data_IF_716122573156
#
_entry.id   IF_716122573156
#
_cell.length_a   1.000
_cell.length_b   1.000
_cell.length_c   1.000
_cell.angle_alpha   90.00
_cell.angle_beta   90.00
_cell.angle_gamma   90.00
#
_symmetry.space_group_name_H-M   'P 1'
#
loop_
_entity.id
_entity.type
_entity.pdbx_description
1 polymer ?
#
# COMPACT_ATOMS: atom_id res chain seq x y z
N UNK A 1 -5.13 -0.62 26.47
CA UNK A 1 -3.67 -0.33 25.50
C UNK A 1 -4.43 0.97 24.30
N UNK A 2 -2.82 1.33 24.03
CA UNK A 2 -3.58 2.32 23.62
C UNK A 2 -2.57 2.46 22.49
N UNK A 3 -2.71 2.37 20.97
CA UNK A 3 -1.47 2.56 20.00
C UNK A 3 -1.16 3.96 19.78
N UNK A 4 -0.12 4.07 20.30
CA UNK A 4 0.73 5.97 19.85
C UNK A 4 1.12 5.37 18.38
N UNK A 5 1.20 3.99 18.09
CA UNK A 5 2.59 4.08 17.01
C UNK A 5 2.25 5.80 15.74
N UNK A 6 3.47 6.25 15.90
CA UNK A 6 3.33 7.69 15.36
C UNK A 6 3.27 7.14 13.69
N UNK A 7 3.65 5.78 13.05
CA UNK A 7 3.40 5.45 11.69
C UNK A 7 1.73 5.58 11.36
N UNK A 8 1.25 4.53 12.38
CA UNK A 8 -0.09 4.31 11.93
C UNK A 8 -0.98 5.47 11.96
N UNK A 9 -0.63 6.72 12.66
CA UNK A 9 -1.11 8.24 12.69
C UNK A 9 -0.80 8.78 11.47
N UNK A 10 0.44 8.85 11.11
CA UNK A 10 0.37 9.16 9.29
C UNK A 10 -0.16 8.55 8.70
N UNK A 11 -0.28 7.22 8.66
CA UNK A 11 -1.23 6.07 7.61
C UNK A 11 -2.44 6.56 7.70
N UNK A 12 -3.08 6.55 8.75
CA UNK A 12 -4.93 7.00 9.01
C UNK A 12 -4.92 8.69 8.65
N UNK A 13 -3.70 9.35 8.38
CA UNK A 13 -4.08 10.67 8.29
C UNK A 13 -4.52 11.03 6.82
N UNK A 14 -4.78 10.15 5.69
CA UNK A 14 -5.08 10.42 4.72
C UNK A 14 -6.03 8.97 4.23
N UNK A 15 -7.54 9.23 3.49
CA UNK A 15 -8.44 8.51 3.85
C UNK A 15 -8.09 7.70 2.65
N UNK A 16 -7.46 7.73 1.47
CA UNK A 16 -7.41 7.01 0.75
C UNK A 16 -5.90 6.03 1.54
N UNK A 17 -4.87 6.31 2.06
CA UNK A 17 -3.81 5.88 2.04
C UNK A 17 -4.20 4.47 3.04
N UNK A 18 -5.40 5.32 4.10
CA UNK A 18 -5.64 3.88 5.11
C UNK A 18 -6.76 2.95 4.33
N UNK A 19 -7.76 3.24 3.11
CA UNK A 19 -7.72 2.27 2.64
C UNK A 19 -6.92 1.42 2.13
N UNK A 20 -5.90 1.92 1.64
CA UNK A 20 -4.83 1.01 0.49
C UNK A 20 -4.35 0.11 1.98
N UNK A 21 -4.03 0.78 2.82
CA UNK A 21 -3.52 0.12 3.99
C UNK A 21 -4.27 -1.39 4.37
N UNK A 22 -5.69 -1.11 4.72
CA UNK A 22 -6.46 -2.36 4.93
C UNK A 22 -6.43 -3.42 4.23
N UNK A 23 -6.74 -2.89 2.71
CA UNK A 23 -6.61 -3.82 1.37
C UNK A 23 -5.34 -4.35 1.74
N UNK A 24 -4.50 -3.78 1.86
CA UNK A 24 -2.93 -4.55 2.03
C UNK A 24 -2.33 -5.77 2.95
N UNK A 25 -3.61 -5.11 3.93
CA UNK A 25 -3.87 -6.35 5.80
C UNK A 25 -4.44 -7.52 4.86
N UNK A 26 -5.20 -7.30 3.82
CA UNK A 26 -5.85 -8.84 3.43
C UNK A 26 -5.69 -9.26 2.43
N UNK A 27 -4.43 -9.24 1.26
CA UNK A 27 -4.06 -9.48 0.38
C UNK A 27 -3.23 -8.52 -0.36
N UNK A 28 -2.61 -9.35 -0.92
CA UNK A 28 -1.11 -8.86 -1.85
C UNK A 28 -1.84 -8.34 -2.90
N UNK A 29 -1.37 -7.03 -3.21
CA UNK A 29 -1.51 -6.32 -4.24
C UNK A 29 -0.78 -5.39 -4.98
N UNK A 30 -0.74 -4.78 -6.24
CA UNK A 30 -0.07 -4.05 -7.07
C UNK A 30 -0.55 -2.67 -7.04
N UNK A 31 -0.14 -1.95 -7.37
CA UNK A 31 -0.60 -0.41 -7.51
C UNK A 31 -1.61 -0.48 -8.40
N UNK A 32 -1.26 -1.04 -9.17
CA UNK A 32 -2.17 -1.25 -10.11
C UNK A 32 -3.66 -1.82 -9.96
N UNK A 33 -3.20 -2.88 -9.46
CA UNK A 33 -4.55 -3.39 -9.03
C UNK A 33 -5.43 -2.58 -7.71
N UNK A 34 -4.78 -2.12 -6.92
CA UNK A 34 -5.42 -1.12 -6.24
C UNK A 34 -5.49 -0.29 -6.93
N UNK A 35 -5.76 0.58 -7.82
CA UNK A 35 -5.81 1.79 -8.59
C UNK A 35 -7.53 1.29 -8.92
N UNK A 36 -7.29 -0.03 -9.83
CA UNK A 36 -8.26 -0.53 -10.22
C UNK A 36 -9.59 -0.89 -9.43
N UNK A 37 -9.22 -1.61 -8.02
CA UNK A 37 -10.35 -1.99 -7.30
C UNK A 37 -10.69 -0.81 -6.76
N UNK A 38 -9.97 0.25 -6.30
CA UNK A 38 -10.80 1.64 -5.51
C UNK A 38 -10.96 2.50 -6.28
N UNK A 39 -10.64 2.64 -7.80
CA UNK A 39 -10.81 3.46 -8.28
C UNK A 39 -10.30 4.99 -8.45
N UNK A 40 -8.83 4.50 -8.06
CA UNK A 40 -8.41 5.79 -7.86
C UNK A 40 -7.35 5.95 -8.92
N UNK A 41 -6.79 7.12 -9.03
CA UNK A 41 -5.42 7.20 -10.32
C UNK A 41 -4.43 6.30 -9.80
N UNK A 42 -3.54 5.69 -10.57
CA UNK A 42 -2.41 5.00 -10.37
C UNK A 42 -1.61 5.88 -9.60
N UNK A 43 -1.30 7.00 -10.06
CA UNK A 43 0.10 7.59 -9.53
C UNK A 43 -0.57 8.18 -8.22
N UNK A 44 -1.45 8.59 -7.63
CA UNK A 44 -2.01 8.41 -6.34
C UNK A 44 -1.71 7.66 -5.42
N UNK A 45 -2.31 6.46 -6.32
CA UNK A 45 -2.29 4.72 -5.17
C UNK A 45 -0.70 4.68 -5.00
N UNK A 46 0.47 4.82 -6.01
CA UNK A 46 1.57 4.33 -5.84
C UNK A 46 1.99 5.32 -5.15
N UNK A 47 2.20 6.83 -5.20
CA UNK A 47 2.40 7.52 -4.16
C UNK A 47 2.32 7.61 -2.86
N UNK A 48 0.97 6.45 -2.45
CA UNK A 48 0.59 5.97 -1.05
C UNK A 48 0.83 4.71 -0.54
N UNK A 49 1.56 3.99 -1.56
CA UNK A 49 1.64 2.59 -1.37
C UNK A 49 3.28 3.03 -0.79
N UNK A 50 4.24 3.91 -1.76
CA UNK A 50 5.42 3.97 -0.92
C UNK A 50 5.98 4.86 -0.03
N UNK A 51 4.27 5.67 0.42
CA UNK A 51 4.90 6.40 1.79
C UNK A 51 4.36 5.00 2.46
N UNK A 52 3.81 4.52 2.19
CA UNK A 52 3.42 3.44 3.31
C UNK A 52 4.74 2.16 3.92
N UNK A 53 5.24 1.78 2.67
CA UNK A 53 6.54 1.25 2.46
C UNK A 53 7.75 2.24 3.35
N UNK A 54 8.07 3.68 3.14
CA UNK A 54 8.25 4.35 4.33
C UNK A 54 8.65 3.87 5.21
N UNK A 55 7.32 4.22 5.76
CA UNK A 55 7.04 4.20 6.79
C UNK A 55 7.36 3.08 7.71
N UNK A 56 7.38 1.40 7.11
CA UNK A 56 7.80 0.32 6.97
C UNK A 56 6.64 -0.51 7.31
N UNK A 57 5.23 0.14 6.73
CA UNK A 57 4.01 -0.38 7.18
C UNK A 57 3.71 -1.79 6.20
N UNK A 58 4.20 -1.40 5.17
CA UNK A 58 3.81 -2.43 4.07
C UNK A 58 5.46 -2.89 3.48
N UNK A 59 5.06 -3.99 2.79
CA UNK A 59 6.10 -4.74 2.68
C UNK A 59 6.10 -5.08 0.63
N UNK A 60 7.63 -5.10 -0.53
CA UNK A 60 7.46 -5.69 -1.38
C UNK A 60 7.51 -7.13 -1.00
N UNK A 61 6.28 -7.81 -1.50
CA UNK A 61 6.50 -9.42 -1.45
C UNK A 61 6.77 -10.14 -3.01
N UNK A 62 6.77 -9.78 -4.03
CA UNK A 62 7.03 -10.38 -5.21
C UNK A 62 6.99 -9.34 -6.29
N UNK A 63 7.26 -9.64 -7.49
CA UNK A 63 7.75 -9.44 -8.81
C UNK A 63 7.03 -9.90 -9.79
N UNK A 64 6.38 -9.06 -10.88
CA UNK A 64 5.91 -10.15 -11.97
C UNK A 64 5.99 -8.88 -13.59
N UNK A 65 7.07 -9.93 -14.15
CA UNK A 65 7.27 -8.99 -15.61
C UNK A 65 6.34 -8.74 -16.11
N UNK A 66 5.86 -7.36 -16.71
CA UNK A 66 5.05 -6.98 -17.90
C UNK A 66 5.99 -6.92 -18.73
N UNK A 67 5.00 -6.54 -19.85
CA UNK A 67 5.24 -5.54 -21.05
C UNK A 67 6.34 -4.98 -20.77
N UNK A 68 7.44 -4.89 -20.85
CA UNK A 68 8.82 -3.49 -20.77
C UNK A 68 8.72 -3.05 -19.55
N UNK A 69 8.34 -4.05 -18.56
CA UNK A 69 8.16 -3.05 -17.22
C UNK A 69 7.44 -4.18 -16.02
N UNK A 70 8.10 -3.85 -14.62
CA UNK A 70 7.94 -4.59 -13.57
C UNK A 70 7.13 -4.16 -12.47
N UNK A 71 6.09 -5.21 -12.72
CA UNK A 71 4.68 -4.58 -11.62
C UNK A 71 5.40 -5.47 -9.98
N UNK A 72 5.00 -4.25 -9.43
CA UNK A 72 5.35 -4.66 -7.59
C UNK A 72 4.20 -4.90 -6.92
N UNK A 73 3.98 -5.90 -6.35
CA UNK A 73 3.47 -6.68 -4.87
C UNK A 73 3.57 -6.80 -3.60
N UNK A 74 3.10 -5.53 -3.07
CA UNK A 74 2.87 -5.42 -1.52
C UNK A 74 1.86 -6.06 -0.85
N UNK A 75 2.26 -5.63 0.51
CA UNK A 75 1.81 -6.76 1.57
C UNK A 75 1.72 -6.25 3.05
N UNK A 76 0.84 -5.83 3.62
CA UNK A 76 1.05 -5.24 5.14
C UNK A 76 2.27 -6.02 5.74
N UNK A 77 2.90 -5.17 6.64
CA UNK A 77 4.12 -6.05 7.62
C UNK A 77 2.90 -6.71 8.73
N UNK A 78 3.21 -8.29 9.15
CA UNK A 78 2.20 -8.29 10.30
C UNK A 78 2.97 -7.90 11.56
N UNK A 79 2.54 -7.54 12.53
CA UNK A 79 2.73 -7.08 13.82
C UNK A 79 2.34 -7.83 14.75
#
# INVERSE_FOLDING_TARGET
>A
MKTSDPRLTKALAHPLRARILADLERQTCSPRELSDELGEPLGNVSYHVRQLAGLGLVKLVKTTPRRGAVEHHYRAVHR
#
